data_IF_453324996405
#
_entry.id   IF_453324996405
#
_cell.length_a   1.000
_cell.length_b   1.000
_cell.length_c   1.000
_cell.angle_alpha   90.00
_cell.angle_beta   90.00
_cell.angle_gamma   90.00
#
_symmetry.space_group_name_H-M   'P 1'
#
loop_
_entity.id
_entity.type
_entity.pdbx_description
1 polymer ?
#
# COMPACT_ATOMS: atom_id res chain seq x y z
N UNK A 1 -15.51 -0.97 -13.96
CA UNK A 1 -13.81 -1.71 -13.26
C UNK A 1 -12.94 -0.95 -13.03
N UNK A 2 -12.27 -0.74 -12.27
CA UNK A 2 -11.20 0.75 -12.10
C UNK A 2 -9.94 -0.15 -12.84
N UNK A 3 -9.27 0.91 -13.93
CA UNK A 3 -8.22 0.00 -13.80
C UNK A 3 -6.97 0.58 -12.82
N UNK A 4 -5.56 -0.55 -12.97
CA UNK A 4 -4.05 -0.37 -11.94
C UNK A 4 -4.14 0.94 -11.85
N UNK A 5 -4.25 1.57 -13.07
CA UNK A 5 -3.44 3.19 -12.82
C UNK A 5 -5.17 4.13 -12.44
N UNK A 6 -5.85 3.52 -11.96
CA UNK A 6 -6.82 4.60 -11.15
C UNK A 6 -7.01 4.15 -9.82
N UNK A 7 -6.60 2.71 -9.59
CA UNK A 7 -6.09 2.23 -8.01
C UNK A 7 -5.14 2.87 -7.72
N UNK A 8 -3.98 3.24 -8.46
CA UNK A 8 -2.53 4.13 -8.17
C UNK A 8 -3.17 5.22 -7.45
N UNK A 9 -3.83 6.11 -8.77
CA UNK A 9 -4.51 7.32 -8.23
C UNK A 9 -5.47 7.87 -6.94
N UNK A 10 -6.01 6.52 -6.81
CA UNK A 10 -7.11 6.56 -5.44
C UNK A 10 -6.01 6.49 -4.43
N UNK A 11 -4.92 5.33 -4.09
CA UNK A 11 -4.10 5.04 -3.52
C UNK A 11 -3.32 6.39 -2.99
N UNK A 12 -2.98 6.97 -3.88
CA UNK A 12 -2.49 8.34 -3.91
C UNK A 12 -3.31 9.56 -3.50
N UNK A 13 -4.35 9.50 -3.76
CA UNK A 13 -5.35 10.81 -3.07
C UNK A 13 -5.17 10.06 -1.47
N UNK A 14 -5.76 8.63 -1.52
CA UNK A 14 -6.00 8.68 -0.16
C UNK A 14 -4.98 8.75 0.95
N UNK A 15 -3.57 8.96 0.13
CA UNK A 15 -2.71 8.47 0.96
C UNK A 15 -2.60 10.63 1.33
N UNK A 16 -2.40 11.25 0.62
CA UNK A 16 -2.86 12.88 0.90
C UNK A 16 -3.58 12.93 1.58
N UNK A 17 -4.75 12.41 1.71
CA UNK A 17 -5.63 13.09 2.99
C UNK A 17 -5.39 12.23 4.23
N UNK A 18 -4.31 11.52 4.13
CA UNK A 18 -3.89 10.79 5.62
C UNK A 18 -3.32 11.53 6.95
N UNK A 19 -3.32 11.52 7.59
CA UNK A 19 -2.47 11.89 9.02
C UNK A 19 -0.88 11.91 8.33
N UNK A 20 -0.11 10.34 7.44
CA UNK A 20 1.03 10.37 7.25
C UNK A 20 1.28 10.97 6.61
N UNK A 21 0.79 11.96 5.38
CA UNK A 21 1.27 13.13 4.72
C UNK A 21 0.97 14.50 5.45
N UNK A 22 -0.56 14.33 5.43
CA UNK A 22 -1.10 15.81 6.20
C UNK A 22 -0.40 16.43 7.53
N UNK A 23 0.33 15.29 8.48
CA UNK A 23 0.51 15.58 9.92
C UNK A 23 1.97 15.27 9.73
N UNK A 24 2.38 14.19 9.72
CA UNK A 24 3.35 13.86 9.36
C UNK A 24 4.69 14.14 8.54
N UNK A 25 4.23 14.76 7.13
CA UNK A 25 4.80 15.74 6.49
C UNK A 25 5.46 14.24 5.40
N UNK A 26 5.40 13.38 5.30
CA UNK A 26 6.07 12.51 4.89
C UNK A 26 5.47 12.07 3.67
N UNK A 27 6.39 11.65 2.61
CA UNK A 27 6.13 11.46 1.00
C UNK A 27 4.96 10.44 1.01
N UNK A 28 4.25 10.00 0.17
CA UNK A 28 3.38 8.92 -0.03
C UNK A 28 4.07 7.55 -0.19
N UNK A 29 5.41 7.46 -1.12
CA UNK A 29 6.30 6.60 -0.79
C UNK A 29 7.13 6.38 0.83
N UNK A 30 6.90 7.05 1.24
CA UNK A 30 7.56 6.61 2.88
C UNK A 30 6.17 6.03 3.99
N UNK A 31 4.72 6.63 3.17
CA UNK A 31 3.47 6.23 4.33
C UNK A 31 3.31 4.97 3.73
N UNK A 32 3.75 4.39 2.47
CA UNK A 32 3.48 2.97 1.48
C UNK A 32 4.75 1.97 2.59
N UNK A 33 5.96 2.48 3.87
CA UNK A 33 6.57 1.65 4.04
C UNK A 33 5.87 0.85 5.60
N UNK A 34 6.10 -0.14 6.30
CA UNK A 34 5.72 -0.44 6.86
C UNK A 34 5.66 -0.11 8.50
N UNK A 35 6.47 0.69 8.43
CA UNK A 35 6.50 1.56 9.42
C UNK A 35 5.64 2.34 9.80
N UNK A 36 4.68 3.19 8.92
CA UNK A 36 4.33 3.88 8.60
C UNK A 36 2.70 3.67 8.62
N UNK A 37 2.72 2.66 8.56
CA UNK A 37 1.01 1.59 8.20
C UNK A 37 0.16 2.08 9.72
N UNK A 38 0.45 2.42 10.54
CA UNK A 38 -0.09 2.67 11.65
C UNK A 38 -0.89 4.16 11.57
N UNK A 39 -0.59 4.91 10.95
CA UNK A 39 -0.62 6.25 10.72
C UNK A 39 -1.19 6.35 9.60
N UNK A 40 -1.92 5.59 8.24
CA UNK A 40 -2.34 5.49 7.13
C UNK A 40 -3.95 4.86 7.98
N UNK A 41 -4.91 5.37 7.89
CA UNK A 41 -6.23 5.13 7.86
C UNK A 41 -6.32 3.73 6.89
N UNK A 42 -7.74 2.89 8.01
CA UNK A 42 -7.76 1.79 6.90
C UNK A 42 -8.28 1.84 5.77
N UNK A 43 -9.23 2.89 5.32
CA UNK A 43 -9.81 2.87 3.85
C UNK A 43 -8.82 3.22 2.90
N UNK A 44 -7.33 3.92 3.13
CA UNK A 44 -5.93 3.59 2.17
C UNK A 44 -5.35 1.90 2.17
N UNK A 45 -5.47 1.30 3.18
CA UNK A 45 -5.49 -0.13 3.64
C UNK A 45 -6.01 -1.00 2.55
N UNK A 46 -7.67 -0.52 2.34
CA UNK A 46 -8.16 -1.72 1.31
C UNK A 46 -7.86 -1.27 0.26
N UNK A 47 -7.81 -0.22 -0.17
CA UNK A 47 -7.27 0.65 -1.53
C UNK A 47 -5.71 0.31 -1.98
N UNK A 48 -4.90 0.22 -1.02
CA UNK A 48 -3.63 -0.57 -1.15
C UNK A 48 -3.88 -2.04 -1.70
N UNK A 49 -4.52 -2.59 -0.86
CA UNK A 49 -4.92 -4.31 -0.73
C UNK A 49 -5.27 -4.17 -2.68
N UNK A 50 -6.31 -3.60 -2.92
CA UNK A 50 -6.62 -3.60 -4.53
C UNK A 50 -6.06 -3.47 -4.92
N UNK A 51 -4.65 -2.54 -5.00
CA UNK A 51 -4.20 -1.77 -6.16
C UNK A 51 -2.80 -3.12 -6.00
N UNK A 52 -2.31 -3.71 -5.41
CA UNK A 52 -1.57 -4.91 -4.86
C UNK A 52 -2.58 -6.00 -6.21
N UNK A 53 -3.51 -6.30 -5.48
CA UNK A 53 -4.21 -7.47 -6.19
C UNK A 53 -4.06 -7.09 -7.74
N UNK A 54 -4.49 -5.88 -8.40
CA UNK A 54 -4.20 -5.44 -10.14
C UNK A 54 -2.86 -5.74 -10.29
N UNK A 55 -2.16 -4.64 -9.48
CA UNK A 55 -0.30 -5.24 -9.73
C UNK A 55 0.10 -6.92 -9.80
N UNK A 56 -0.19 -7.57 -8.73
CA UNK A 56 -0.48 -8.76 -8.31
C UNK A 56 -0.93 -10.01 -9.52
N UNK A 57 -2.35 -9.66 -10.25
CA UNK A 57 -2.79 -10.49 -11.11
C UNK A 57 -1.61 -10.47 -12.03
N UNK A 58 -0.80 -9.82 -12.54
CA UNK A 58 0.48 -9.73 -12.92
C UNK A 58 1.30 -10.96 -12.62
N UNK A 59 1.29 -11.13 -11.61
CA UNK A 59 2.17 -11.94 -10.48
C UNK A 59 1.60 -13.20 -9.72
N UNK A 60 0.15 -13.62 -10.03
CA UNK A 60 -0.31 -13.98 -9.12
C UNK A 60 -0.31 -15.71 -8.48
N UNK A 61 1.05 -15.94 -8.45
CA UNK A 61 1.17 -17.60 -7.60
C UNK A 61 1.61 -17.24 -5.92
N UNK A 62 2.12 -16.19 -5.69
CA UNK A 62 3.28 -16.01 -4.77
C UNK A 62 2.32 -15.38 -3.39
N UNK A 63 1.25 -15.00 -2.94
CA UNK A 63 0.77 -13.91 -1.85
C UNK A 63 -0.52 -14.51 -1.15
N UNK A 64 -0.75 -16.09 -1.16
CA UNK A 64 -2.23 -16.23 -0.20
C UNK A 64 -1.52 -16.95 1.05
N UNK A 65 -0.65 -16.43 1.99
CA UNK A 65 0.33 -16.41 3.05
C UNK A 65 0.66 -15.73 4.10
N UNK A 66 0.54 -14.48 3.94
CA UNK A 66 1.17 -13.58 5.08
C UNK A 66 0.41 -12.85 5.40
N UNK A 67 -0.97 -13.72 6.66
CA UNK A 67 -1.12 -13.23 8.33
C UNK A 67 0.32 -13.44 9.11
N UNK A 68 1.19 -12.42 8.91
CA UNK A 68 2.05 -12.47 10.01
C UNK A 68 3.00 -11.47 9.56
N UNK A 69 3.01 -10.33 10.15
CA UNK A 69 4.11 -8.73 10.43
C UNK A 69 5.44 -8.96 9.86
N UNK A 70 6.08 -9.86 9.99
CA UNK A 70 7.64 -10.10 10.06
C UNK A 70 8.34 -10.93 8.79
N UNK A 71 8.02 -10.64 7.51
CA UNK A 71 8.63 -11.67 6.67
C UNK A 71 8.48 -10.48 5.28
N UNK A 72 8.17 -9.35 5.28
CA UNK A 72 8.13 -8.07 4.65
C UNK A 72 9.42 -7.80 4.07
N UNK A 73 10.44 -7.83 5.38
CA UNK A 73 11.93 -7.21 5.05
C UNK A 73 12.52 -7.86 3.91
N UNK A 74 12.57 -9.21 3.35
CA UNK A 74 13.37 -9.90 3.22
C UNK A 74 12.85 -9.49 0.63
N UNK A 75 11.81 -8.56 0.54
CA UNK A 75 12.09 -8.64 -0.69
C UNK A 75 12.29 -7.01 -1.36
N UNK A 76 12.75 -6.08 -0.79
CA UNK A 76 13.51 -4.92 -1.02
C UNK A 76 14.92 -5.01 -0.60
N UNK A 77 15.33 -6.03 -1.40
CA UNK A 77 17.16 -5.59 -1.31
C UNK A 77 17.43 -7.11 -1.92
N UNK A 78 17.20 -7.13 -3.25
CA UNK A 78 18.42 -6.97 -4.37
C UNK A 78 17.82 -6.08 -5.67
#
# INVERSE_FOLDING_TARGET
MPSCKELRQELVNCMLKSDCVLIKRHTVKECLQPEHVNDVPKECQSIRRSFFECRRARYADAFSRQQNINTFKRKFTQ
#
